data_IF_932913143089
#
_entry.id   IF_932913143089
#
_cell.length_a   1.000
_cell.length_b   1.000
_cell.length_c   1.000
_cell.angle_alpha   90.00
_cell.angle_beta   90.00
_cell.angle_gamma   90.00
#
_symmetry.space_group_name_H-M   'P 1'
#
loop_
_entity.id
_entity.type
_entity.pdbx_description
1 polymer ?
#
# COMPACT_ATOMS: atom_id res chain seq x y z
N UNK A 1 18.67 5.96 6.16
CA UNK A 1 18.84 5.55 4.53
C UNK A 1 17.27 6.47 4.10
N UNK A 2 17.50 6.56 3.10
CA UNK A 2 16.00 7.19 2.05
C UNK A 2 15.27 6.15 1.64
N UNK A 3 14.13 5.87 1.79
CA UNK A 3 13.62 4.56 1.19
C UNK A 3 12.77 5.46 0.23
N UNK A 4 13.12 5.24 -1.25
CA UNK A 4 12.28 6.00 -2.39
C UNK A 4 11.68 5.04 -3.09
N UNK A 5 9.82 4.88 -2.53
CA UNK A 5 8.81 3.90 -3.17
C UNK A 5 8.02 4.98 -4.52
N UNK A 6 7.95 3.82 -5.65
CA UNK A 6 6.49 4.49 -6.32
C UNK A 6 5.57 3.44 -6.40
N UNK A 7 4.71 3.30 -6.24
CA UNK A 7 3.14 2.79 -6.57
C UNK A 7 2.56 3.13 -8.26
N UNK A 8 3.04 1.94 -8.58
CA UNK A 8 2.86 2.23 -10.16
C UNK A 8 1.54 2.02 -10.61
N UNK A 9 1.03 0.77 -10.02
CA UNK A 9 -0.34 -0.14 -10.47
C UNK A 9 -0.69 -1.10 -9.29
N UNK A 10 -1.76 -1.44 -9.45
CA UNK A 10 -2.71 -2.81 -9.11
C UNK A 10 -3.17 -3.77 -10.12
N UNK A 11 -3.27 -5.18 -10.08
CA UNK A 11 -4.07 -5.96 -11.26
C UNK A 11 -4.65 -6.86 -10.30
N UNK A 12 -5.73 -6.67 -10.89
CA UNK A 12 -7.48 -8.22 -10.36
C UNK A 12 -7.07 -7.94 -8.97
N UNK A 13 -7.40 -6.82 -8.79
CA UNK A 13 -7.64 -6.66 -7.20
C UNK A 13 -8.93 -7.31 -6.69
N UNK A 14 -8.81 -7.91 -5.98
CA UNK A 14 -10.44 -8.96 -5.59
C UNK A 14 -11.19 -7.92 -4.48
N UNK A 15 -12.62 -8.09 -4.67
CA UNK A 15 -13.76 -7.57 -4.04
C UNK A 15 -13.53 -7.80 -2.78
N UNK A 16 -13.68 -6.91 -1.62
CA UNK A 16 -13.71 -6.53 -0.07
C UNK A 16 -14.69 -7.59 -0.06
N UNK A 17 -16.25 -7.69 -0.63
CA UNK A 17 -17.39 -7.57 -0.28
C UNK A 17 -17.87 -8.41 -1.60
N UNK A 18 -18.33 -9.68 -1.15
CA UNK A 18 -19.52 -10.38 -2.46
C UNK A 18 -20.61 -10.22 -2.35
N UNK A 19 -21.09 -9.33 -1.56
CA UNK A 19 -22.91 -9.06 -1.38
C UNK A 19 -22.73 -7.65 -1.96
N UNK A 20 -21.99 -6.92 -1.74
CA UNK A 20 -22.79 -5.72 -2.95
C UNK A 20 -21.85 -5.71 -4.49
N UNK A 21 -22.63 -5.34 -5.87
CA UNK A 21 -21.87 -5.37 -7.03
C UNK A 21 -20.78 -4.34 -6.84
N UNK A 22 -20.72 -3.89 -6.01
CA UNK A 22 -19.59 -2.66 -6.24
C UNK A 22 -18.37 -2.68 -6.78
N UNK A 23 -17.58 -1.90 -7.66
CA UNK A 23 -16.73 -2.27 -8.28
C UNK A 23 -15.35 -1.38 -7.15
N UNK A 24 -14.42 -2.04 -6.62
CA UNK A 24 -13.38 -1.30 -5.64
C UNK A 24 -12.93 -0.05 -5.84
N UNK A 25 -12.70 0.86 -5.04
CA UNK A 25 -12.15 2.28 -5.06
C UNK A 25 -11.00 1.87 -4.13
N UNK A 26 -9.92 1.27 -5.54
CA UNK A 26 -8.80 1.42 -4.13
C UNK A 26 -8.22 1.90 -3.89
N UNK A 27 -6.94 2.27 -2.96
CA UNK A 27 -5.78 2.60 -2.69
C UNK A 27 -4.55 2.18 -1.53
N UNK A 28 -3.49 2.43 -1.86
CA UNK A 28 -2.32 2.21 -0.98
C UNK A 28 -2.13 2.64 -0.30
N UNK A 29 -2.00 1.93 1.05
CA UNK A 29 -1.32 2.81 2.44
C UNK A 29 0.70 2.16 2.78
N UNK A 30 1.06 2.67 2.45
CA UNK A 30 2.56 2.38 3.06
C UNK A 30 2.80 2.96 4.07
N UNK A 31 2.94 1.95 5.12
CA UNK A 31 3.59 2.18 6.68
C UNK A 31 4.55 1.55 7.38
N UNK A 32 5.87 2.33 8.13
CA UNK A 32 6.64 1.54 8.40
C UNK A 32 6.41 1.41 9.79
N UNK A 33 6.81 0.42 10.16
CA UNK A 33 6.45 -0.36 11.88
C UNK A 33 8.50 -0.57 12.36
N UNK A 34 8.16 -0.16 13.39
CA UNK A 34 9.30 -0.41 14.27
C UNK A 34 9.74 0.26 15.68
N UNK A 35 11.07 1.61 16.02
CA UNK A 35 11.19 2.54 16.22
C UNK A 35 10.00 3.82 16.17
N UNK A 36 9.65 4.35 17.13
CA UNK A 36 8.17 4.85 17.21
C UNK A 36 9.44 6.23 16.03
N UNK A 37 10.67 6.56 16.11
CA UNK A 37 11.38 7.48 15.42
C UNK A 37 11.33 7.14 13.93
N UNK A 38 11.19 5.96 13.71
CA UNK A 38 11.44 5.54 11.90
C UNK A 38 9.63 5.34 11.60
N UNK A 39 8.48 5.86 12.49
CA UNK A 39 6.81 5.10 12.18
C UNK A 39 6.49 6.19 11.02
N UNK A 40 5.79 6.15 9.93
CA UNK A 40 5.50 6.64 9.24
C UNK A 40 4.61 6.01 8.44
N UNK A 41 3.30 6.74 8.18
CA UNK A 41 2.46 6.39 7.32
C UNK A 41 1.87 7.49 5.94
N UNK A 42 1.76 6.81 4.72
CA UNK A 42 1.81 7.51 3.43
C UNK A 42 0.73 6.48 2.62
N UNK A 43 -0.20 7.72 2.04
CA UNK A 43 -0.80 6.94 0.84
C UNK A 43 -0.84 7.78 -0.30
N UNK A 44 -1.41 6.62 -1.16
CA UNK A 44 -1.99 6.85 -2.84
C UNK A 44 -3.42 7.98 -2.67
N UNK A 45 -3.81 8.45 -3.59
CA UNK A 45 -4.95 8.79 -4.03
C UNK A 45 -6.11 7.58 -4.12
N UNK A 46 -7.05 7.80 -4.09
CA UNK A 46 -8.28 6.72 -4.47
C UNK A 46 -8.46 6.94 -5.74
N UNK A 47 -8.29 5.56 -6.33
CA UNK A 47 -8.56 5.19 -7.64
C UNK A 47 -10.62 4.85 -7.46
N UNK A 48 -11.35 5.69 -8.02
CA UNK A 48 -12.78 5.50 -8.18
C UNK A 48 -12.82 4.39 -9.03
N UNK A 49 -13.63 3.35 -8.94
CA UNK A 49 -14.15 2.09 -9.60
C UNK A 49 -13.24 1.58 -10.74
N UNK A 50 -11.98 1.30 -9.53
CA UNK A 50 -11.00 0.37 -10.54
C UNK A 50 -10.60 -0.81 -9.60
N UNK A 51 -10.60 -2.14 -9.91
CA UNK A 51 -10.11 -3.29 -8.86
C UNK A 51 -9.50 -3.81 -10.17
N UNK A 52 -9.70 -3.75 -11.49
CA UNK A 52 -8.47 -4.67 -12.63
C UNK A 52 -7.41 -4.19 -12.64
N UNK A 53 -7.05 -2.84 -13.18
CA UNK A 53 -5.54 -2.15 -13.13
C UNK A 53 -5.39 -1.44 -12.83
N UNK A 54 -6.00 -0.41 -11.80
CA UNK A 54 -5.70 0.74 -11.13
C UNK A 54 -4.19 1.23 -11.32
N UNK A 55 -3.97 2.25 -12.09
CA UNK A 55 -2.84 2.84 -11.76
C UNK A 55 -2.81 4.48 -11.28
N UNK A 56 -1.39 4.90 -10.36
CA UNK A 56 -1.62 5.15 -9.23
C UNK A 56 0.05 5.96 -9.39
N UNK A 57 1.20 5.80 -10.37
CA UNK A 57 2.20 6.06 -10.44
C UNK A 57 2.42 7.27 -9.29
N UNK A 58 2.41 7.31 -8.19
CA UNK A 58 2.69 7.88 -6.83
C UNK A 58 4.08 7.79 -6.73
N UNK A 59 5.07 8.60 -5.63
CA UNK A 59 6.08 8.63 -5.68
C UNK A 59 6.10 9.04 -4.38
N UNK A 60 6.60 8.14 -2.95
CA UNK A 60 6.70 8.51 -1.66
C UNK A 60 8.16 8.10 -1.09
N UNK A 61 8.98 9.30 0.02
CA UNK A 61 9.78 9.19 0.21
C UNK A 61 9.81 8.52 2.10
N UNK A 62 10.51 7.56 2.69
CA UNK A 62 10.47 7.11 3.92
C UNK A 62 12.03 7.52 4.58
N UNK A 63 12.29 8.23 5.87
CA UNK A 63 13.26 8.47 6.13
C UNK A 63 13.20 7.25 7.45
N UNK A 64 14.13 6.51 7.24
CA UNK A 64 14.46 5.26 8.11
C UNK A 64 15.71 5.68 9.01
N UNK A 65 16.20 5.69 10.17
CA UNK A 65 16.88 6.05 11.12
C UNK A 65 17.26 4.32 11.48
N UNK A 66 16.76 3.40 11.76
CA UNK A 66 17.34 2.06 12.04
C UNK A 66 17.26 0.78 11.42
N UNK A 67 17.05 0.71 9.63
CA UNK A 67 16.77 -0.18 9.08
C UNK A 67 16.92 -1.48 9.67
N UNK A 68 17.60 -2.42 9.97
CA UNK A 68 17.37 -3.52 10.65
C UNK A 68 16.43 -3.56 11.95
N UNK A 69 15.98 -2.87 12.05
CA UNK A 69 14.50 -2.93 13.10
C UNK A 69 13.32 -2.21 12.23
N UNK A 70 13.05 -2.06 11.17
CA UNK A 70 12.38 -1.91 10.91
C UNK A 70 11.78 -2.47 9.66
N UNK A 71 10.15 -2.64 9.37
CA UNK A 71 9.19 -3.28 8.54
C UNK A 71 8.64 -2.46 7.82
N UNK A 72 8.49 -2.78 6.60
CA UNK A 72 7.76 -1.99 5.51
C UNK A 72 6.23 -2.43 5.44
N UNK A 73 5.20 -2.06 5.03
CA UNK A 73 4.04 -2.42 5.01
C UNK A 73 2.92 -2.25 4.39
N UNK A 74 2.45 -2.67 2.93
CA UNK A 74 1.43 -1.93 2.42
C UNK A 74 0.45 -2.96 2.68
N UNK A 75 -0.71 -1.77 2.58
CA UNK A 75 -2.10 -2.55 2.15
C UNK A 75 -3.19 -1.54 1.10
N UNK A 76 -3.96 -2.60 0.38
CA UNK A 76 -4.40 -2.36 -0.49
C UNK A 76 -5.67 -2.10 0.34
N UNK A 77 -6.39 -0.91 0.09
CA UNK A 77 -7.82 -1.14 0.74
C UNK A 77 -9.09 -0.19 -0.35
N UNK A 78 -10.08 -0.87 -0.03
CA UNK A 78 -11.31 -0.42 -0.70
C UNK A 78 -12.40 0.86 0.09
N UNK A 79 -11.90 2.03 -0.22
CA UNK A 79 -12.66 2.86 0.20
C UNK A 79 -13.78 2.87 0.31
N UNK A 80 -14.37 2.84 1.79
CA UNK A 80 -16.11 3.19 1.63
C UNK A 80 -15.96 4.16 2.40
N UNK A 81 -17.22 4.74 2.15
CA UNK A 81 -17.48 6.43 2.92
C UNK A 81 -18.34 6.33 4.44
N UNK A 82 -18.94 4.77 3.65
CA UNK A 82 -20.25 4.41 5.51
C UNK A 82 -19.52 3.55 5.96
N UNK A 83 -19.05 2.35 5.78
CA UNK A 83 -18.97 1.19 6.72
C UNK A 83 -17.29 1.43 7.30
N UNK A 84 -16.19 2.10 6.40
CA UNK A 84 -15.25 2.07 6.77
C UNK A 84 -14.42 1.08 5.65
N UNK A 85 -12.97 1.51 5.45
CA UNK A 85 -11.76 1.07 4.66
C UNK A 85 -12.30 -0.99 4.41
N UNK A 86 -12.13 -1.47 3.73
CA UNK A 86 -11.75 -2.72 3.70
C UNK A 86 -10.80 -2.98 3.01
N UNK A 87 -10.12 -4.07 3.81
CA UNK A 87 -8.73 -4.47 3.32
C UNK A 87 -8.45 -5.43 2.76
N UNK A 88 -8.00 -5.15 1.03
CA UNK A 88 -8.25 -6.14 -0.01
C UNK A 88 -7.17 -6.68 0.51
N UNK A 89 -5.88 -6.74 0.44
CA UNK A 89 -4.54 -7.23 0.16
C UNK A 89 -3.85 -6.63 1.60
N UNK A 90 -2.22 -6.74 1.93
CA UNK A 90 -1.32 -6.73 2.40
C UNK A 90 0.13 -7.12 2.11
N UNK A 91 1.31 -6.44 2.58
CA UNK A 91 2.61 -7.42 2.77
C UNK A 91 3.13 -6.55 3.48
N UNK A 92 3.96 -7.47 3.81
CA UNK A 92 4.78 -6.98 4.76
C UNK A 92 6.56 -7.41 4.56
N UNK A 93 7.36 -6.71 5.00
CA UNK A 93 9.02 -7.10 4.68
C UNK A 93 9.80 -6.26 5.50
N UNK A 94 10.70 -6.48 5.87
CA UNK A 94 12.46 -5.93 6.49
C UNK A 94 12.58 -4.90 4.87
N UNK A 95 12.92 -3.46 6.17
CA UNK A 95 13.13 -2.83 4.77
C UNK A 95 14.51 -3.02 4.66
N UNK A 96 15.33 -4.13 5.37
CA UNK A 96 16.90 -4.33 4.68
C UNK A 96 16.66 -5.37 3.55
N UNK A 97 15.21 -6.00 3.27
CA UNK A 97 15.32 -7.38 2.43
C UNK A 97 14.34 -6.45 1.16
N UNK A 98 14.04 -5.21 0.97
CA UNK A 98 13.55 -4.41 -0.32
C UNK A 98 14.56 -4.04 -1.08
N UNK A 99 14.22 -4.67 -2.39
CA UNK A 99 15.09 -4.22 -3.37
C UNK A 99 14.98 -3.12 -4.49
N UNK A 100 15.71 -2.49 -4.84
CA UNK A 100 15.56 -1.13 -5.65
C UNK A 100 14.88 -1.25 -6.79
N UNK A 101 14.74 -2.81 -7.49
CA UNK A 101 14.12 -3.01 -8.67
C UNK A 101 12.74 -3.23 -8.64
N UNK A 102 11.80 -3.33 -9.76
CA UNK A 102 10.58 -3.34 -9.58
C UNK A 102 9.94 -4.60 -9.15
N UNK A 103 9.78 -4.89 -8.01
CA UNK A 103 9.01 -5.82 -7.45
C UNK A 103 7.29 -6.05 -7.25
N UNK A 104 6.61 -7.12 -8.06
CA UNK A 104 5.38 -7.10 -7.83
C UNK A 104 5.30 -7.88 -6.62
N UNK A 105 3.52 -7.53 -5.80
CA UNK A 105 3.35 -8.04 -4.89
C UNK A 105 2.09 -8.86 -4.91
N UNK A 106 2.14 -9.98 -5.43
CA UNK A 106 0.87 -11.00 -5.48
C UNK A 106 0.25 -11.17 -3.96
#
# INVERSE_FOLDING_TARGET
>A
LILTITIISGQFLPRSSLTTKDIPDPYVRISTHGLLCDQQTQQTQTIDNNGFDPMWNETFEFRIRFPQMCLIYFSVLDYDMMSGDDRIAYYSAPVTMIQPDIQPFS
#
